data_IF_166360323620
#
_entry.id   IF_166360323620
#
_cell.length_a   1.000
_cell.length_b   1.000
_cell.length_c   1.000
_cell.angle_alpha   90.00
_cell.angle_beta   90.00
_cell.angle_gamma   90.00
#
_symmetry.space_group_name_H-M   'P 1'
#
loop_
_entity.id
_entity.type
_entity.pdbx_description
1 polymer ?
#
# COMPACT_ATOMS: atom_id res chain seq x y z
N UNK A 1 -3.45 14.79 -66.42
CA UNK A 1 -3.69 13.84 -67.21
C UNK A 1 -3.16 13.14 -65.74
N UNK A 2 -4.65 12.16 -65.17
CA UNK A 2 -4.16 10.82 -64.10
C UNK A 2 -3.90 9.99 -64.73
N UNK A 3 -3.49 9.10 -64.53
CA UNK A 3 -3.26 7.41 -64.82
C UNK A 3 -3.22 7.09 -63.81
N UNK A 4 -4.83 5.94 -63.86
CA UNK A 4 -5.07 4.76 -62.96
C UNK A 4 -4.74 3.88 -63.62
N UNK A 5 -3.86 2.81 -63.07
CA UNK A 5 -3.79 1.17 -63.20
C UNK A 5 -3.47 0.40 -62.01
N UNK A 6 -5.03 -0.33 -61.76
CA UNK A 6 -4.90 -1.16 -61.35
C UNK A 6 -4.36 -2.82 -60.99
N UNK A 7 -3.63 -2.84 -60.27
CA UNK A 7 -3.82 -4.72 -59.61
C UNK A 7 -4.00 -4.97 -58.46
N UNK A 8 -4.95 -5.69 -57.77
CA UNK A 8 -4.93 -6.33 -56.67
C UNK A 8 -4.31 -7.39 -56.02
N UNK A 9 -3.71 -7.38 -54.77
CA UNK A 9 -2.78 -8.13 -54.30
C UNK A 9 -3.16 -8.58 -53.09
N UNK A 10 -4.54 -8.87 -53.12
CA UNK A 10 -4.33 -10.20 -51.73
C UNK A 10 -3.93 -11.05 -51.01
N UNK A 11 -3.33 -11.05 -50.27
CA UNK A 11 -2.79 -12.51 -49.72
C UNK A 11 -2.77 -12.71 -47.76
N UNK A 12 -3.72 -13.01 -47.62
CA UNK A 12 -4.32 -13.20 -46.24
C UNK A 12 -2.74 -14.04 -45.58
N UNK A 13 -2.68 -13.32 -43.84
CA UNK A 13 -2.41 -14.51 -43.07
C UNK A 13 -2.44 -13.19 -41.97
N UNK A 14 -3.28 -13.85 -40.86
CA UNK A 14 -3.12 -13.51 -39.59
C UNK A 14 -2.06 -13.35 -38.69
N UNK A 15 -1.94 -12.51 -37.94
CA UNK A 15 -1.54 -12.31 -36.72
C UNK A 15 -1.23 -10.96 -35.75
N UNK A 16 -1.34 -10.80 -34.82
CA UNK A 16 -1.80 -9.37 -34.13
C UNK A 16 -0.40 -8.33 -34.16
N UNK A 17 -0.81 -6.99 -34.09
CA UNK A 17 -0.14 -6.15 -33.40
C UNK A 17 -0.93 -4.91 -33.35
N UNK A 18 -1.99 -4.90 -32.41
CA UNK A 18 -2.48 -3.40 -31.65
C UNK A 18 -1.47 -3.00 -31.15
N UNK A 19 -0.81 -2.41 -31.27
CA UNK A 19 0.21 -1.17 -30.28
C UNK A 19 -0.66 -0.38 -29.71
N UNK A 20 -0.93 -0.67 -28.27
CA UNK A 20 -1.37 -0.32 -27.58
C UNK A 20 0.05 1.20 -26.89
N UNK A 21 0.25 1.90 -27.47
CA UNK A 21 1.27 3.18 -27.25
C UNK A 21 0.43 4.35 -26.47
N UNK A 22 0.24 3.63 -25.31
CA UNK A 22 -0.08 4.63 -23.70
C UNK A 22 0.65 4.01 -22.96
N UNK A 23 1.78 2.65 -23.16
CA UNK A 23 2.88 2.88 -21.70
C UNK A 23 3.17 4.70 -21.23
N UNK A 24 2.04 5.09 -20.49
CA UNK A 24 2.46 6.40 -19.63
C UNK A 24 3.82 5.93 -19.29
N UNK A 25 5.18 6.57 -19.07
CA UNK A 25 6.55 6.31 -18.36
C UNK A 25 5.65 6.76 -17.57
N UNK A 26 4.96 6.48 -16.00
CA UNK A 26 4.89 6.57 -14.92
C UNK A 26 5.82 6.12 -14.05
N UNK A 27 6.78 7.30 -13.61
CA UNK A 27 7.89 6.86 -12.45
C UNK A 27 7.53 6.81 -10.86
N UNK A 28 6.93 5.76 -10.52
CA UNK A 28 6.44 5.61 -9.35
C UNK A 28 7.95 5.60 -8.17
N UNK A 29 7.91 6.34 -7.21
CA UNK A 29 9.03 6.48 -6.01
C UNK A 29 8.20 6.37 -5.05
N UNK A 30 8.74 4.96 -4.25
CA UNK A 30 8.40 4.85 -2.83
C UNK A 30 9.67 4.56 -1.85
N UNK A 31 9.39 5.46 -1.09
CA UNK A 31 10.45 4.96 0.30
C UNK A 31 9.99 4.33 1.62
N UNK A 32 10.04 3.58 2.00
CA UNK A 32 10.24 2.46 3.04
C UNK A 32 11.33 2.67 3.99
N UNK A 33 10.67 2.83 5.18
CA UNK A 33 11.09 3.47 6.46
C UNK A 33 11.36 2.36 7.37
N UNK A 34 11.70 1.58 7.84
CA UNK A 34 11.84 0.24 9.15
C UNK A 34 12.16 0.45 10.11
N UNK A 35 11.82 0.35 11.53
CA UNK A 35 12.10 0.75 12.85
C UNK A 35 12.13 -0.69 13.60
N UNK A 36 13.02 -1.45 14.34
CA UNK A 36 12.78 -2.47 14.74
C UNK A 36 11.31 -2.81 15.70
N UNK A 37 10.54 -2.86 15.46
CA UNK A 37 9.13 -3.22 16.62
C UNK A 37 9.40 -3.26 18.12
N UNK A 38 10.39 -3.52 18.50
CA UNK A 38 11.30 -3.65 19.87
C UNK A 38 11.29 -2.23 20.16
N UNK A 39 11.42 -1.28 19.22
CA UNK A 39 12.01 0.19 20.08
C UNK A 39 10.10 0.87 20.16
N UNK A 40 9.32 0.12 19.68
CA UNK A 40 7.86 1.04 20.28
C UNK A 40 7.60 0.29 21.32
N UNK A 41 8.10 -0.72 21.57
CA UNK A 41 7.63 -1.62 22.58
C UNK A 41 8.46 -0.90 24.26
N UNK A 42 9.28 -0.61 23.83
CA UNK A 42 10.22 0.28 24.87
C UNK A 42 9.89 1.73 25.25
N UNK A 43 9.81 2.38 24.42
CA UNK A 43 9.15 3.87 24.33
C UNK A 43 7.50 3.57 25.09
N UNK A 44 6.88 2.33 24.46
CA UNK A 44 5.44 2.23 25.45
C UNK A 44 5.64 1.96 27.17
N UNK A 45 6.52 1.39 27.28
CA UNK A 45 7.48 0.91 28.54
C UNK A 45 7.90 2.15 29.32
N UNK A 46 7.86 3.07 28.78
CA UNK A 46 8.70 4.27 29.56
C UNK A 46 10.13 4.44 29.32
N UNK A 47 10.63 4.39 28.76
CA UNK A 47 12.08 3.71 28.28
C UNK A 47 12.64 2.91 29.03
N UNK A 48 11.98 1.58 29.50
CA UNK A 48 12.62 0.36 30.29
C UNK A 48 12.29 -0.58 29.33
N UNK A 49 13.34 -1.92 29.96
CA UNK A 49 12.67 -3.06 29.54
C UNK A 49 12.13 -3.77 29.60
N UNK A 50 11.42 -4.88 28.87
CA UNK A 50 10.08 -5.71 29.36
C UNK A 50 10.30 -6.17 31.16
N UNK A 51 11.84 -6.84 31.33
CA UNK A 51 11.91 -7.20 32.62
C UNK A 51 12.07 -6.17 33.27
N UNK A 52 12.35 -5.02 33.63
CA UNK A 52 12.20 -3.84 33.95
C UNK A 52 10.91 -3.03 34.27
N UNK A 53 9.75 -2.84 33.40
CA UNK A 53 9.21 -2.72 33.15
C UNK A 53 7.76 -3.53 34.50
N UNK A 54 7.93 -4.74 34.14
CA UNK A 54 7.57 -6.25 35.34
C UNK A 54 7.95 -5.72 36.57
N UNK A 55 9.13 -5.32 36.77
CA UNK A 55 9.25 -5.28 38.01
C UNK A 55 8.82 -3.91 38.88
N UNK A 56 8.96 -2.82 37.91
CA UNK A 56 9.02 -1.46 38.63
C UNK A 56 7.18 -1.07 38.32
N UNK A 57 7.12 -1.63 37.53
CA UNK A 57 5.49 -1.14 36.79
C UNK A 57 4.01 -1.38 37.84
N UNK A 58 3.22 -0.78 38.16
CA UNK A 58 2.44 -0.30 39.65
C UNK A 58 1.44 -1.58 38.15
N UNK A 59 0.10 -2.15 39.02
CA UNK A 59 -0.87 -2.99 39.13
C UNK A 59 -1.30 -2.19 37.83
N UNK A 60 -2.02 -0.84 38.49
CA UNK A 60 -2.63 -0.04 37.29
C UNK A 60 -2.00 -0.15 35.75
N UNK A 61 -0.74 -0.15 35.29
CA UNK A 61 -0.35 0.02 34.44
C UNK A 61 0.23 -1.10 33.75
N UNK A 62 0.34 -2.59 34.52
CA UNK A 62 0.28 -3.38 33.61
C UNK A 62 -1.04 -4.03 33.14
N UNK A 63 -2.06 -3.80 33.95
CA UNK A 63 -3.42 -3.95 33.41
C UNK A 63 -3.88 -3.45 32.43
N UNK A 64 -3.26 -2.01 32.56
CA UNK A 64 -3.55 -1.27 30.86
C UNK A 64 -2.64 -1.72 30.00
N UNK A 65 -1.72 -1.95 29.79
CA UNK A 65 -0.69 -2.58 29.01
C UNK A 65 -1.75 -3.70 28.47
N UNK A 66 -2.32 -4.69 29.68
CA UNK A 66 -2.69 -5.80 28.71
C UNK A 66 -3.94 -5.20 28.04
N UNK A 67 -4.74 -5.23 28.24
CA UNK A 67 -6.07 -4.23 27.64
C UNK A 67 -5.27 -3.52 26.13
N UNK A 68 -4.70 -2.87 26.20
CA UNK A 68 -3.90 -2.14 24.96
C UNK A 68 -3.38 -3.41 24.00
N UNK A 69 -2.40 -4.09 24.76
CA UNK A 69 -2.16 -5.22 23.64
C UNK A 69 -2.96 -6.25 23.22
N UNK A 70 -4.76 -6.30 23.73
CA UNK A 70 -5.89 -6.86 23.18
C UNK A 70 -6.36 -6.33 21.68
N UNK A 71 -6.17 -4.84 21.89
CA UNK A 71 -6.64 -4.01 21.32
C UNK A 71 -5.96 -3.46 19.95
N UNK A 72 -4.34 -3.94 19.89
CA UNK A 72 -3.37 -3.47 19.09
C UNK A 72 -3.76 -3.96 18.21
N UNK A 73 -3.92 -5.13 17.98
CA UNK A 73 -4.36 -5.89 16.47
C UNK A 73 -5.73 -5.36 16.04
N UNK A 74 -6.52 -4.88 16.65
CA UNK A 74 -7.78 -4.28 15.98
C UNK A 74 -7.22 -3.02 15.43
N UNK A 75 -6.41 -1.96 15.93
CA UNK A 75 -6.10 -1.14 15.88
C UNK A 75 -5.31 -1.09 14.28
N UNK A 76 -4.45 -2.23 14.13
CA UNK A 76 -3.35 -2.39 12.96
C UNK A 76 -4.20 -2.98 11.91
N UNK A 77 -5.55 -3.95 12.06
CA UNK A 77 -6.32 -4.08 10.96
C UNK A 77 -7.07 -2.85 9.88
N UNK A 78 -7.37 -2.11 11.35
CA UNK A 78 -8.19 -0.59 10.83
C UNK A 78 -7.19 0.49 10.45
N UNK A 79 -5.70 0.04 9.81
CA UNK A 79 -5.31 0.98 9.11
C UNK A 79 -5.00 0.45 7.72
N UNK A 80 -5.87 -0.84 7.25
CA UNK A 80 -5.65 -1.00 5.73
C UNK A 80 -7.22 -0.40 5.35
N UNK A 81 -6.89 0.03 3.79
CA UNK A 81 -8.19 0.06 2.68
C UNK A 81 -9.39 -0.53 3.18
N UNK A 82 -10.25 -0.33 2.81
CA UNK A 82 -11.67 -0.73 2.94
C UNK A 82 -11.59 -1.63 1.56
N UNK A 83 -12.14 -2.28 1.15
CA UNK A 83 -12.36 -2.77 -0.35
C UNK A 83 -13.37 -1.47 -1.37
N UNK A 84 -14.27 -0.95 -0.55
CA UNK A 84 -14.94 0.16 -1.19
C UNK A 84 -14.09 1.40 -1.12
N UNK A 85 -13.39 1.39 -0.36
CA UNK A 85 -12.92 2.80 -0.84
C UNK A 85 -11.56 2.93 -2.04
N UNK A 86 -10.92 1.19 -2.08
CA UNK A 86 -10.06 0.87 -3.43
C UNK A 86 -11.27 1.09 -5.23
N UNK A 87 -12.39 1.11 -4.68
CA UNK A 87 -13.58 0.60 -5.52
C UNK A 87 -13.78 2.34 -6.18
N UNK A 88 -13.73 3.47 -5.15
CA UNK A 88 -14.39 4.40 -5.03
C UNK A 88 -13.33 5.49 -6.13
N UNK A 89 -12.54 5.17 -6.62
CA UNK A 89 -11.02 5.97 -7.03
C UNK A 89 -10.83 7.24 -6.09
N UNK A 90 -9.44 7.38 -6.15
CA UNK A 90 -9.14 8.97 -5.66
C UNK A 90 -10.36 9.98 -5.89
N UNK A 91 -10.92 10.41 -4.83
CA UNK A 91 -11.26 11.53 -5.15
C UNK A 91 -10.49 12.97 -5.51
N UNK A 92 -10.17 13.32 -5.68
CA UNK A 92 -9.50 14.31 -6.87
C UNK A 92 -10.02 15.81 -6.35
N UNK A 93 -9.92 16.52 -4.85
CA UNK A 93 -10.19 18.01 -4.61
C UNK A 93 -10.13 18.96 -5.60
N UNK A 94 -11.29 19.22 -6.75
CA UNK A 94 -10.96 20.15 -7.35
C UNK A 94 -10.21 21.72 -6.69
N UNK A 95 -8.64 21.89 -6.66
CA UNK A 95 -8.41 23.16 -6.34
C UNK A 95 -9.13 24.01 -7.23
#
# INVERSE_FOLDING_TARGET
MARYHGSRLVRSRSRGHLTLWDLKLEKHFSFVQYTAGGLFRWICNGFKTDEAFENTGTREEKMERTKEAKTRWEKGVAMYSTVDSLKSGPSVPSI
#
